data_IF_574984415527
#
_entry.id   IF_574984415527
#
_cell.length_a   1.000
_cell.length_b   1.000
_cell.length_c   1.000
_cell.angle_alpha   90.00
_cell.angle_beta   90.00
_cell.angle_gamma   90.00
#
_symmetry.space_group_name_H-M   'P 1'
#
loop_
_entity.id
_entity.type
_entity.pdbx_description
1 polymer ?
#
# COMPACT_ATOMS: atom_id res chain seq x y z
N UNK A 1 -39.62 -7.25 -28.50
CA UNK A 1 -38.38 -6.44 -28.54
C UNK A 1 -37.58 -6.44 -27.00
N UNK A 2 -37.01 -7.24 -26.54
CA UNK A 2 -36.33 -7.71 -25.41
C UNK A 2 -36.95 -6.99 -24.01
N UNK A 3 -37.78 -8.17 -23.18
CA UNK A 3 -37.36 -9.52 -22.67
C UNK A 3 -35.90 -9.19 -21.33
N UNK A 4 -36.17 -9.65 -20.28
CA UNK A 4 -35.06 -9.96 -19.45
C UNK A 4 -35.35 -9.24 -17.92
N UNK A 5 -36.40 -9.45 -17.09
CA UNK A 5 -36.25 -10.56 -16.13
C UNK A 5 -35.43 -10.11 -14.98
N UNK A 6 -36.44 -9.89 -14.04
CA UNK A 6 -36.04 -10.40 -12.41
C UNK A 6 -35.03 -11.50 -11.85
N UNK A 7 -34.24 -10.90 -11.15
CA UNK A 7 -33.01 -11.46 -10.80
C UNK A 7 -32.90 -10.76 -9.57
N UNK A 8 -33.76 -11.81 -8.58
CA UNK A 8 -33.33 -11.77 -7.54
C UNK A 8 -31.94 -12.00 -6.55
N UNK A 9 -31.14 -11.73 -6.23
CA UNK A 9 -30.29 -11.77 -5.72
C UNK A 9 -29.80 -11.58 -4.59
N UNK A 10 -30.11 -13.09 -4.15
CA UNK A 10 -30.05 -13.70 -2.98
C UNK A 10 -28.56 -13.71 -2.84
N UNK A 11 -27.45 -13.19 -2.08
CA UNK A 11 -26.25 -13.78 -1.42
C UNK A 11 -25.55 -12.92 -0.45
N UNK A 12 -25.73 -13.73 0.81
CA UNK A 12 -24.76 -13.46 1.62
C UNK A 12 -24.38 -12.58 2.21
N UNK A 13 -24.23 -12.07 3.72
CA UNK A 13 -23.57 -11.11 4.44
C UNK A 13 -22.08 -12.06 4.44
N UNK A 14 -21.36 -11.64 3.27
CA UNK A 14 -20.11 -12.29 3.38
C UNK A 14 -18.92 -11.38 4.67
N UNK A 15 -19.02 -12.05 5.42
CA UNK A 15 -17.95 -11.52 6.70
C UNK A 15 -16.54 -11.70 5.83
N UNK A 16 -16.85 -10.17 4.81
CA UNK A 16 -15.58 -9.74 4.42
C UNK A 16 -14.31 -9.09 5.47
N UNK A 17 -13.40 -10.11 5.97
CA UNK A 17 -12.45 -9.81 6.46
C UNK A 17 -11.74 -9.27 5.11
N UNK A 18 -10.83 -8.41 5.89
CA UNK A 18 -10.03 -7.56 4.31
C UNK A 18 -9.68 -7.87 3.71
N UNK A 19 -10.14 -8.36 2.42
CA UNK A 19 -9.17 -8.56 1.53
C UNK A 19 -7.82 -8.31 1.16
N UNK A 20 -7.33 -6.88 1.98
CA UNK A 20 -6.28 -6.07 1.98
C UNK A 20 -5.42 -6.14 3.26
N UNK A 21 -4.39 -7.00 3.05
CA UNK A 21 -3.08 -7.04 3.84
C UNK A 21 -2.46 -5.73 4.27
N UNK A 22 -1.81 -5.34 5.44
CA UNK A 22 -1.21 -4.13 5.75
C UNK A 22 0.30 -4.67 6.12
N UNK A 23 1.29 -3.94 5.48
CA UNK A 23 2.49 -4.35 5.14
C UNK A 23 3.23 -2.80 6.12
N UNK A 24 4.20 -2.75 6.78
CA UNK A 24 4.80 -2.02 7.33
C UNK A 24 6.49 -1.66 7.11
N UNK A 25 6.62 -0.89 6.33
CA UNK A 25 8.29 -0.40 5.49
C UNK A 25 8.35 0.14 6.97
N UNK A 26 10.11 0.26 7.35
CA UNK A 26 10.80 1.11 8.05
C UNK A 26 11.84 1.57 7.24
N UNK A 27 11.96 2.92 7.58
CA UNK A 27 12.92 3.72 6.59
C UNK A 27 13.66 4.56 7.68
N UNK A 28 14.86 3.87 7.40
CA UNK A 28 16.01 4.32 8.83
C UNK A 28 17.36 4.73 7.18
N UNK A 29 18.21 5.41 7.79
CA UNK A 29 19.47 6.07 7.74
C UNK A 29 19.65 7.71 8.26
N UNK A 30 20.74 8.08 7.38
CA UNK A 30 21.15 9.73 8.37
C UNK A 30 20.04 10.46 7.92
N UNK A 31 20.50 12.15 9.01
CA UNK A 31 19.96 12.84 8.69
C UNK A 31 20.40 13.10 6.66
N UNK A 32 18.93 13.80 6.20
CA UNK A 32 19.10 14.70 4.83
C UNK A 32 19.45 13.29 3.77
N UNK A 33 19.83 12.50 3.70
CA UNK A 33 20.47 11.31 2.66
C UNK A 33 19.51 10.94 1.70
N UNK A 34 17.94 11.79 1.62
CA UNK A 34 16.39 11.80 1.34
C UNK A 34 15.81 10.48 0.88
N UNK A 35 15.85 10.00 2.69
CA UNK A 35 14.65 8.92 2.99
C UNK A 35 12.98 9.67 2.71
N UNK A 36 12.99 10.91 3.11
CA UNK A 36 11.80 11.54 3.16
C UNK A 36 11.30 11.86 0.97
N UNK A 37 12.45 12.22 0.55
CA UNK A 37 12.57 12.40 -0.80
C UNK A 37 11.80 10.87 -1.53
N UNK A 38 12.64 9.91 -1.13
CA UNK A 38 12.38 8.47 -1.64
C UNK A 38 10.36 7.90 -1.04
N UNK A 39 10.16 8.36 0.19
CA UNK A 39 8.98 7.78 0.68
C UNK A 39 7.71 8.72 -0.13
N UNK A 40 8.18 9.99 0.01
CA UNK A 40 7.64 11.21 -1.20
C UNK A 40 7.07 10.55 -2.54
N UNK A 41 8.27 9.93 -3.34
CA UNK A 41 8.63 9.58 -4.60
C UNK A 41 7.18 8.40 -4.89
N UNK A 42 7.74 7.26 -4.21
CA UNK A 42 7.02 6.18 -3.59
C UNK A 42 5.26 6.31 -3.19
N UNK A 43 5.07 7.15 -2.50
CA UNK A 43 3.55 7.53 -2.43
C UNK A 43 2.73 8.33 -3.38
N UNK A 44 3.79 9.44 -3.70
CA UNK A 44 2.84 10.04 -4.59
C UNK A 44 3.75 10.00 -5.87
N UNK A 45 4.13 9.34 -6.36
CA UNK A 45 4.73 9.24 -8.05
C UNK A 45 5.76 10.38 -8.32
N UNK A 46 5.48 11.41 -7.86
CA UNK A 46 6.46 12.52 -8.01
C UNK A 46 7.52 12.73 -7.25
N UNK A 47 8.89 13.55 -7.68
CA UNK A 47 10.14 14.40 -6.98
C UNK A 47 9.85 15.12 -6.28
N UNK A 48 10.36 15.14 -5.15
CA UNK A 48 9.85 16.50 -4.29
C UNK A 48 11.53 17.37 -3.99
N UNK A 49 11.55 18.41 -4.56
CA UNK A 49 12.34 19.64 -4.50
C UNK A 49 12.99 19.68 -3.69
N UNK A 50 12.22 20.04 -2.94
CA UNK A 50 12.24 20.69 -1.05
C UNK A 50 11.66 19.76 0.09
N UNK A 51 12.01 18.98 0.33
CA UNK A 51 11.52 18.01 1.19
C UNK A 51 11.75 19.08 2.77
N UNK A 52 10.58 19.14 3.54
CA UNK A 52 11.01 19.69 4.77
C UNK A 52 12.08 18.40 5.94
N UNK A 53 12.25 19.23 6.67
CA UNK A 53 13.21 17.92 7.91
C UNK A 53 12.10 16.85 8.46
N UNK A 54 12.38 15.84 8.31
CA UNK A 54 11.40 15.17 9.41
C UNK A 54 11.61 14.84 10.62
N UNK A 55 10.68 15.26 11.09
CA UNK A 55 10.69 15.94 13.16
C UNK A 55 10.33 14.16 13.42
N UNK A 56 10.58 14.06 14.51
CA UNK A 56 10.24 12.54 14.35
C UNK A 56 9.95 11.55 13.83
N UNK A 57 8.75 10.69 13.58
CA UNK A 57 8.10 10.05 12.59
C UNK A 57 7.33 10.63 11.47
N UNK A 58 7.11 10.28 10.43
CA UNK A 58 6.26 10.54 9.25
C UNK A 58 6.04 9.49 8.67
N UNK A 59 4.42 8.82 8.95
CA UNK A 59 3.83 7.66 7.48
C UNK A 59 3.58 8.29 6.46
N UNK A 60 3.72 7.50 5.55
CA UNK A 60 3.43 8.01 4.17
C UNK A 60 2.83 6.29 3.91
N UNK A 61 1.60 6.21 2.81
CA UNK A 61 0.47 5.19 2.34
C UNK A 61 0.53 5.03 1.25
N UNK A 62 0.85 3.63 0.72
CA UNK A 62 0.42 3.73 -0.55
C UNK A 62 -0.33 2.38 -0.90
N UNK A 63 -1.22 2.47 -1.89
CA UNK A 63 -2.26 1.17 -2.17
C UNK A 63 -1.21 0.61 -3.21
N UNK A 64 -1.01 -0.97 -2.96
CA UNK A 64 -0.55 -1.76 -3.78
C UNK A 64 -1.29 -2.86 -3.90
N UNK A 65 -1.91 -3.00 -5.65
CA UNK A 65 -2.53 -4.35 -5.85
C UNK A 65 -1.07 -5.29 -6.14
N UNK A 66 -1.17 -6.12 -6.10
CA UNK A 66 -0.40 -7.52 -6.37
C UNK A 66 -1.24 -8.35 -6.82
N UNK A 67 -1.04 -8.48 -8.40
CA UNK A 67 -1.66 -9.48 -9.18
C UNK A 67 -0.04 -10.49 -9.89
N UNK A 68 -0.57 -11.67 -9.34
CA UNK A 68 0.53 -12.65 -10.11
C UNK A 68 0.66 -12.71 -11.46
N UNK A 69 1.59 -12.49 -12.30
CA UNK A 69 1.32 -12.32 -13.86
C UNK A 69 1.53 -13.85 -14.39
N UNK A 70 2.01 -15.04 -13.12
CA UNK A 70 1.75 -16.44 -13.92
C UNK A 70 0.95 -16.97 -12.65
N UNK A 71 -0.03 -17.39 -13.78
CA UNK A 71 -1.09 -18.68 -13.36
C UNK A 71 -1.72 -19.10 -14.82
N UNK A 72 -0.79 -18.67 -15.65
CA UNK A 72 -1.18 -19.93 -17.18
C UNK A 72 -1.11 -21.33 -16.53
N UNK A 73 -1.97 -21.73 -15.97
CA UNK A 73 -1.70 -23.68 -15.82
C UNK A 73 -3.00 -23.95 -14.68
N UNK A 74 -3.93 -24.83 -15.46
CA UNK A 74 -4.71 -25.66 -14.21
C UNK A 74 -4.96 -25.01 -12.82
N UNK A 75 -6.36 -25.40 -12.27
CA UNK A 75 -6.97 -25.89 -10.90
C UNK A 75 -6.33 -25.36 -9.28
N UNK A 76 -6.13 -24.12 -9.45
CA UNK A 76 -6.88 -23.81 -8.29
C UNK A 76 -8.01 -21.76 -7.82
N UNK A 77 -8.72 -22.06 -7.87
CA UNK A 77 -9.43 -20.66 -7.78
C UNK A 77 -9.14 -20.35 -6.57
N UNK A 78 -7.94 -19.56 -6.53
CA UNK A 78 -7.36 -18.79 -5.43
C UNK A 78 -6.19 -17.66 -5.85
N UNK A 79 -5.73 -17.65 -6.88
CA UNK A 79 -4.69 -16.48 -7.70
C UNK A 79 -5.63 -15.43 -7.74
N UNK A 80 -5.98 -14.92 -6.81
CA UNK A 80 -7.06 -13.57 -6.93
C UNK A 80 -5.63 -12.56 -6.43
N UNK A 81 -5.91 -10.96 -6.97
CA UNK A 81 -5.27 -9.81 -6.96
C UNK A 81 -5.57 -9.57 -5.53
N UNK A 82 -4.56 -9.57 -4.83
CA UNK A 82 -4.59 -8.94 -3.60
C UNK A 82 -4.06 -7.88 -3.20
N UNK A 83 -4.97 -6.92 -2.41
CA UNK A 83 -4.92 -5.30 -2.17
C UNK A 83 -3.57 -5.77 -0.95
N UNK A 84 -3.10 -4.58 -0.43
CA UNK A 84 -2.25 -3.89 0.57
C UNK A 84 -2.08 -2.79 0.76
N UNK A 85 -2.04 -2.92 1.76
CA UNK A 85 -1.83 -0.72 2.58
C UNK A 85 -0.33 -1.05 2.98
N UNK A 86 0.61 -0.31 2.20
CA UNK A 86 2.10 -0.33 2.31
C UNK A 86 2.50 0.86 3.16
N UNK A 87 2.17 1.49 4.32
CA UNK A 87 3.03 2.13 5.49
C UNK A 87 4.52 1.87 5.88
N UNK A 88 5.18 3.11 4.87
CA UNK A 88 6.40 3.44 4.56
C UNK A 88 6.40 4.79 5.77
N UNK A 89 7.30 4.43 7.07
CA UNK A 89 7.60 5.13 8.24
C UNK A 89 9.08 5.50 8.47
N UNK A 90 8.66 6.53 7.92
CA UNK A 90 10.44 7.74 7.25
C UNK A 90 10.46 8.35 9.08
N UNK A 91 11.44 7.54 9.66
CA UNK A 91 11.71 7.89 10.77
C UNK A 91 13.22 9.03 10.23
N UNK A 92 12.95 10.31 11.54
CA UNK A 92 13.94 11.37 11.30
C UNK A 92 15.49 10.49 11.72
N UNK A 93 16.87 10.83 11.08
CA UNK A 93 18.06 10.55 10.91
C UNK A 93 18.50 11.09 11.93
N UNK A 94 18.29 12.46 12.57
CA UNK A 94 19.04 13.56 13.47
C UNK A 94 18.86 13.12 15.11
N UNK A 95 20.18 13.05 15.39
CA UNK A 95 20.34 12.63 17.17
C UNK A 95 19.29 13.01 17.93
N UNK A 96 18.86 14.40 17.98
CA UNK A 96 17.45 15.06 18.59
C UNK A 96 16.58 13.83 18.99
N UNK A 97 16.30 12.89 18.08
CA UNK A 97 15.41 11.68 17.42
C UNK A 97 15.71 10.49 18.38
N UNK A 98 16.98 10.33 18.79
CA UNK A 98 17.34 9.34 19.73
C UNK A 98 17.50 8.48 21.00
N UNK A 99 16.73 9.49 21.12
CA UNK A 99 16.14 9.19 22.80
C UNK A 99 14.67 9.46 23.74
#
# INVERSE_FOLDING_TARGET
>A
MRFWRERERDNKEHNFAPLCGQIRVLVVGDSCVGKSSLVHLIVKGSSIVRPSQTIGCTVGVKHLTYASPASSSSSIKGDSERDFFVELWDVSGHERYND
#
